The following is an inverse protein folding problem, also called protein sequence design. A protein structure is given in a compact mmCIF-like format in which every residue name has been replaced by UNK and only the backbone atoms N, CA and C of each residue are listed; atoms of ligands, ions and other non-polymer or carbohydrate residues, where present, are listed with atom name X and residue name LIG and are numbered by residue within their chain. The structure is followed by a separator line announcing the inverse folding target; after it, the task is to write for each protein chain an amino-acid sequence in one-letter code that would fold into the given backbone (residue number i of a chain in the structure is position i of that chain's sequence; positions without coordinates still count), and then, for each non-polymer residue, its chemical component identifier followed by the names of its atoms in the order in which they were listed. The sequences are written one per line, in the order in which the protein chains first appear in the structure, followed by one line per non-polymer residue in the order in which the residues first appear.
data_IF_646635375593
#
_entry.id   IF_646635375593
#
_cell.length_a   1.000
_cell.length_b   1.000
_cell.length_c   1.000
_cell.angle_alpha   90.00
_cell.angle_beta   90.00
_cell.angle_gamma   90.00
#
_symmetry.space_group_name_H-M   'P 1'
#
loop_
_entity.id
_entity.type
_entity.pdbx_description
1 polymer ?
#
# COMPACT_ATOMS: atom_id res chain seq x y z
N UNK A 1 -26.51 53.89 -13.92
CA UNK A 1 -25.39 52.70 -13.36
C UNK A 1 -25.81 50.80 -13.81
N UNK A 2 -25.88 51.22 -15.16
CA UNK A 2 -26.61 50.03 -15.37
C UNK A 2 -25.12 48.72 -16.76
N UNK A 3 -24.82 49.85 -16.83
CA UNK A 3 -23.65 49.55 -18.25
C UNK A 3 -22.62 49.03 -18.23
N UNK A 4 -21.90 49.33 -16.71
CA UNK A 4 -20.49 48.58 -16.31
C UNK A 4 -20.66 47.42 -16.01
N UNK A 5 -22.16 46.53 -15.67
CA UNK A 5 -22.04 45.16 -15.10
C UNK A 5 -22.19 43.95 -16.45
N UNK A 6 -22.25 44.40 -17.37
CA UNK A 6 -22.22 43.60 -18.94
C UNK A 6 -20.92 43.25 -18.91
N UNK A 7 -19.69 44.02 -18.88
CA UNK A 7 -18.53 44.05 -19.34
C UNK A 7 -18.07 43.11 -18.43
N UNK A 8 -18.15 43.09 -17.24
CA UNK A 8 -17.85 42.39 -15.93
C UNK A 8 -18.15 40.87 -16.38
N UNK A 9 -19.13 40.42 -16.73
CA UNK A 9 -20.34 39.32 -16.97
C UNK A 9 -19.41 38.77 -18.26
N UNK A 10 -19.38 39.26 -19.04
CA UNK A 10 -18.35 39.04 -20.61
C UNK A 10 -17.04 38.82 -19.92
N UNK A 11 -15.76 39.37 -19.09
CA UNK A 11 -14.81 39.13 -18.85
C UNK A 11 -15.15 37.68 -18.28
N UNK A 12 -15.78 37.82 -16.80
CA UNK A 12 -15.88 36.41 -16.16
C UNK A 12 -15.93 34.91 -17.31
N UNK A 13 -16.62 35.05 -17.98
CA UNK A 13 -16.66 34.38 -19.61
C UNK A 13 -15.21 33.25 -19.92
N UNK A 14 -15.06 34.57 -20.49
CA UNK A 14 -13.69 34.27 -21.20
C UNK A 14 -12.77 33.45 -20.16
N UNK A 15 -12.83 33.86 -18.87
CA UNK A 15 -11.55 32.72 -17.54
C UNK A 15 -12.28 31.45 -17.35
N UNK A 16 -13.52 31.42 -17.92
CA UNK A 16 -14.28 30.12 -17.37
C UNK A 16 -13.78 28.86 -18.44
N UNK A 17 -13.17 28.95 -19.65
CA UNK A 17 -13.03 28.12 -20.63
C UNK A 17 -11.48 27.13 -20.82
N UNK A 18 -10.93 27.86 -19.67
CA UNK A 18 -9.51 27.27 -19.36
C UNK A 18 -9.60 26.54 -17.83
N UNK A 19 -9.88 25.42 -17.38
CA UNK A 19 -8.80 24.99 -16.23
C UNK A 19 -9.76 23.69 -16.38
N UNK A 20 -10.15 22.84 -16.78
CA UNK A 20 -10.12 21.24 -16.56
C UNK A 20 -9.13 20.71 -17.48
N UNK A 21 -8.12 20.89 -17.87
CA UNK A 21 -7.15 19.83 -18.37
C UNK A 21 -6.45 19.12 -17.52
N UNK A 22 -7.07 18.26 -16.28
CA UNK A 22 -7.34 17.39 -15.86
C UNK A 22 -5.78 16.40 -16.35
N UNK A 23 -5.03 16.66 -16.72
CA UNK A 23 -3.70 15.75 -17.41
C UNK A 23 -3.19 14.89 -16.26
N UNK A 24 -2.77 13.48 -16.78
CA UNK A 24 -2.65 12.17 -16.23
C UNK A 24 -3.46 11.89 -15.30
N UNK A 25 -4.21 10.76 -15.55
CA UNK A 25 -3.40 9.14 -15.26
C UNK A 25 -3.96 8.18 -13.88
N UNK A 26 -4.83 7.22 -14.21
CA UNK A 26 -4.53 6.28 -13.65
C UNK A 26 -5.47 5.17 -13.99
N UNK A 27 -5.08 3.83 -14.88
CA UNK A 27 -5.29 2.96 -15.19
C UNK A 27 -6.63 2.51 -14.07
N UNK A 28 -7.92 2.27 -14.59
CA UNK A 28 -9.25 2.03 -13.93
C UNK A 28 -8.69 0.29 -13.21
N UNK A 29 -7.80 0.39 -11.94
CA UNK A 29 -7.59 -0.95 -11.58
C UNK A 29 -8.25 -0.94 -10.47
N UNK A 30 -9.08 -2.27 -10.36
CA UNK A 30 -10.03 -2.50 -9.15
C UNK A 30 -8.67 -2.67 -7.57
N UNK A 31 -9.30 -1.97 -7.11
CA UNK A 31 -8.87 -1.44 -5.81
C UNK A 31 -8.40 -2.80 -4.77
N UNK A 32 -7.14 -2.86 -4.69
CA UNK A 32 -6.98 -3.88 -3.30
C UNK A 32 -6.12 -3.37 -2.19
N UNK A 33 -6.07 -4.05 -1.29
CA UNK A 33 -6.48 -3.33 -0.01
C UNK A 33 -5.83 -4.25 0.89
N UNK A 34 -4.58 -3.72 2.02
CA UNK A 34 -3.69 -4.91 2.89
C UNK A 34 -4.43 -4.18 4.40
N UNK A 35 -4.33 -5.37 4.85
CA UNK A 35 -4.64 -4.50 6.90
C UNK A 35 -3.77 -3.75 7.29
N UNK A 36 -2.39 -3.60 6.65
CA UNK A 36 -1.37 -2.44 6.85
C UNK A 36 -0.05 -2.38 6.12
N UNK A 37 0.21 -1.21 5.90
CA UNK A 37 1.15 -0.88 4.63
C UNK A 37 2.92 -1.31 5.32
N UNK A 38 2.58 -1.24 6.69
CA UNK A 38 3.67 -1.43 6.87
C UNK A 38 4.21 -2.43 8.36
N UNK A 39 4.83 -3.54 8.48
CA UNK A 39 4.75 -4.36 9.12
C UNK A 39 5.75 -4.90 9.96
N UNK A 40 5.92 -5.50 10.80
CA UNK A 40 7.58 -6.14 11.51
C UNK A 40 7.43 -7.45 10.64
N UNK A 41 8.93 -7.37 11.12
CA UNK A 41 9.25 -8.95 10.79
C UNK A 41 8.58 -9.91 12.00
N UNK A 42 7.65 -11.15 11.62
CA UNK A 42 7.26 -12.03 12.27
C UNK A 42 5.95 -11.59 12.64
N UNK A 43 5.70 -10.75 12.04
CA UNK A 43 4.24 -10.22 11.86
C UNK A 43 3.10 -10.74 10.99
N UNK A 44 1.62 -11.09 11.07
CA UNK A 44 1.21 -11.78 10.13
C UNK A 44 0.16 -10.35 9.55
N UNK A 45 -0.34 -9.81 8.48
CA UNK A 45 -0.81 -9.26 7.47
C UNK A 45 -1.85 -10.14 6.81
N UNK A 46 -2.87 -9.49 5.98
CA UNK A 46 -3.98 -10.24 4.95
C UNK A 46 -4.25 -8.91 3.90
N UNK A 47 -4.27 -9.98 2.73
CA UNK A 47 -4.51 -8.95 1.59
C UNK A 47 -5.65 -9.47 1.18
N UNK A 48 -6.28 -8.56 0.67
CA UNK A 48 -7.75 -8.80 0.36
C UNK A 48 -7.99 -8.33 -1.20
N UNK A 49 -8.43 -8.93 -2.29
CA UNK A 49 -8.76 -8.82 -3.83
C UNK A 49 -10.08 -9.57 -3.89
N UNK A 50 -10.67 -9.18 -5.16
CA UNK A 50 -11.72 -9.64 -5.84
C UNK A 50 -11.47 -10.75 -6.48
N UNK A 51 -10.90 -12.01 -6.79
CA UNK A 51 -10.15 -13.11 -7.30
C UNK A 51 -9.52 -14.22 -6.32
N UNK A 52 -10.06 -15.17 -7.26
CA UNK A 52 -9.67 -16.38 -5.87
C UNK A 52 -8.34 -16.69 -6.25
N UNK A 53 -7.47 -16.17 -7.25
CA UNK A 53 -5.86 -16.09 -7.71
C UNK A 53 -5.10 -16.23 -6.57
N UNK A 54 -3.73 -16.88 -6.71
CA UNK A 54 -2.91 -16.52 -5.20
C UNK A 54 -2.08 -15.41 -6.13
N UNK A 55 -2.33 -14.24 -4.82
CA UNK A 55 -1.47 -13.18 -5.39
C UNK A 55 0.00 -13.56 -5.56
N UNK A 56 0.88 -12.86 -6.51
CA UNK A 56 2.05 -12.89 -6.72
C UNK A 56 2.62 -11.99 -5.59
N UNK A 57 4.14 -12.49 -5.41
CA UNK A 57 4.59 -11.77 -4.44
C UNK A 57 6.03 -11.23 -5.17
N UNK A 58 6.35 -9.68 -4.59
CA UNK A 58 7.80 -9.31 -5.43
C UNK A 58 8.17 -8.46 -4.74
N UNK A 59 9.30 -8.03 -4.66
CA UNK A 59 10.28 -7.12 -3.99
C UNK A 59 11.42 -7.84 -3.34
N UNK A 60 12.37 -6.67 -2.49
CA UNK A 60 13.47 -7.10 -1.55
C UNK A 60 13.08 -7.63 -0.52
N UNK A 61 11.66 -7.36 0.33
CA UNK A 61 11.48 -8.49 1.48
C UNK A 61 10.64 -9.24 1.16
N UNK A 62 10.95 -10.68 2.00
CA UNK A 62 10.54 -11.89 1.59
C UNK A 62 8.91 -11.99 3.05
N UNK A 63 7.65 -12.49 2.25
CA UNK A 63 6.80 -13.30 2.98
C UNK A 63 6.41 -14.75 3.20
N UNK A 64 5.76 -15.30 3.54
CA UNK A 64 5.47 -16.82 3.70
C UNK A 64 3.91 -16.78 3.64
N UNK A 65 3.45 -17.30 2.50
CA UNK A 65 2.05 -17.35 2.51
C UNK A 65 1.50 -18.68 3.91
N UNK A 66 0.67 -18.33 4.78
CA UNK A 66 0.59 -18.49 5.84
C UNK A 66 -0.93 -19.13 5.42
N UNK A 67 -2.09 -18.52 4.61
CA UNK A 67 -3.68 -18.78 4.44
C UNK A 67 -4.27 -18.43 2.99
N UNK A 68 -4.76 -19.19 2.76
CA UNK A 68 -5.68 -18.39 1.66
C UNK A 68 -5.16 -18.86 -0.18
N UNK A 69 -5.74 -18.13 -1.02
CA UNK A 69 -6.86 -17.29 -1.29
C UNK A 69 -8.30 -17.87 -0.40
N UNK A 70 -9.18 -17.18 0.38
CA UNK A 70 -10.24 -17.84 1.12
C UNK A 70 -11.37 -16.92 0.81
N UNK A 71 -12.33 -17.32 0.48
CA UNK A 71 -13.89 -16.14 0.68
C UNK A 71 -14.08 -16.02 1.13
N UNK A 72 -14.70 -14.91 1.21
CA UNK A 72 -14.86 -13.82 2.08
C UNK A 72 -16.71 -13.35 1.99
N UNK A 73 -16.87 -12.32 2.56
CA UNK A 73 -18.34 -11.75 2.01
C UNK A 73 -18.37 -10.72 1.23
N UNK A 74 -18.98 -10.23 0.01
CA UNK A 74 -19.25 -9.31 -1.10
C UNK A 74 -17.92 -9.60 -1.81
N UNK A 75 -17.45 -10.86 -2.46
CA UNK A 75 -16.66 -11.43 -4.08
C UNK A 75 -15.19 -11.14 -3.24
N UNK A 76 -14.92 -10.61 -1.82
CA UNK A 76 -13.62 -10.80 -1.75
C UNK A 76 -13.26 -11.97 -1.30
N UNK A 77 -11.59 -11.69 -1.96
CA UNK A 77 -10.84 -13.37 -1.30
C UNK A 77 -9.68 -12.58 -0.08
N UNK A 78 -9.64 -13.60 0.50
CA UNK A 78 -8.44 -12.72 1.96
C UNK A 78 -6.81 -13.82 1.61
N UNK A 79 -5.98 -13.75 1.94
CA UNK A 79 -4.89 -13.85 1.61
C UNK A 79 -3.67 -13.68 2.97
N UNK A 80 -3.68 -14.37 4.00
CA UNK A 80 -2.76 -13.75 4.99
C UNK A 80 -1.27 -14.22 4.46
N UNK A 81 -0.32 -13.57 5.01
CA UNK A 81 1.14 -13.49 4.91
C UNK A 81 1.44 -13.33 6.01
N UNK A 82 2.70 -13.54 6.41
CA UNK A 82 3.91 -13.61 7.80
C UNK A 82 5.41 -13.07 7.30
N UNK A 83 5.68 -11.66 7.16
CA UNK A 83 6.77 -11.26 7.11
C UNK A 83 7.89 -11.87 7.89
N UNK A 84 8.67 -12.65 6.65
CA UNK A 84 10.29 -13.31 7.00
C UNK A 84 11.60 -12.48 6.89
N UNK A 85 11.27 -11.69 6.52
CA UNK A 85 12.50 -10.68 6.36
C UNK A 85 12.08 -9.35 5.71
N UNK A 86 13.35 -8.29 6.28
CA UNK A 86 12.94 -6.63 6.34
C UNK A 86 13.05 -6.40 4.57
N UNK A 87 12.09 -5.40 4.07
CA UNK A 87 12.39 -5.23 2.59
C UNK A 87 11.21 -4.56 2.25
N UNK A 88 10.74 -3.88 1.32
CA UNK A 88 8.93 -3.97 0.54
C UNK A 88 9.12 -4.85 -0.10
N UNK A 89 7.64 -5.03 -0.26
CA UNK A 89 7.19 -6.40 -0.76
C UNK A 89 5.86 -5.60 -1.57
N UNK A 90 5.46 -5.80 -2.94
CA UNK A 90 4.68 -6.00 -3.59
C UNK A 90 3.70 -7.15 -4.13
N UNK A 91 2.45 -6.68 -3.79
CA UNK A 91 1.81 -7.89 -3.75
C UNK A 91 0.53 -7.54 -4.97
N UNK A 92 0.54 -8.65 -5.86
CA UNK A 92 -0.50 -8.48 -7.31
C UNK A 92 -0.86 -9.79 -7.53
N UNK A 93 -2.10 -9.51 -8.19
CA UNK A 93 -2.82 -10.52 -8.35
C UNK A 93 -3.13 -10.55 -10.20
N UNK A 94 -2.55 -9.69 -10.99
CA UNK A 94 -2.35 -9.36 -12.29
C UNK A 94 -3.16 -9.18 -12.73
N UNK A 95 -3.76 -8.80 -13.93
CA UNK A 95 -4.87 -8.09 -14.50
C UNK A 95 -5.28 -6.69 -14.53
N UNK A 96 -6.47 -6.60 -14.00
CA UNK A 96 -6.99 -4.84 -13.80
C UNK A 96 -6.61 -4.85 -12.01
N UNK A 97 -6.31 -5.52 -11.18
CA UNK A 97 -5.92 -5.06 -10.03
C UNK A 97 -4.66 -4.12 -9.73
N UNK A 98 -4.76 -3.11 -9.01
CA UNK A 98 -3.69 -2.40 -8.42
C UNK A 98 -3.10 -3.48 -7.43
N UNK A 99 -1.38 -3.36 -8.01
CA UNK A 99 -0.55 -3.60 -6.92
C UNK A 99 -0.43 -3.28 -5.47
N UNK A 100 -0.24 -3.78 -4.73
CA UNK A 100 -0.35 -3.61 -3.07
C UNK A 100 0.72 -3.25 -2.70
N UNK A 101 1.63 -2.24 -1.66
CA UNK A 101 2.73 -2.58 -1.29
C UNK A 101 3.04 -2.49 0.34
N UNK A 102 4.16 -3.43 0.62
CA UNK A 102 3.78 -3.55 2.47
C UNK A 102 5.29 -3.67 2.44
N UNK A 103 5.77 -2.54 3.52
CA UNK A 103 7.49 -2.24 3.96
C UNK A 103 7.17 -2.96 4.97
N UNK A 104 8.44 -4.20 5.25
CA UNK A 104 8.73 -4.76 6.48
C UNK A 104 9.90 -4.16 6.91
N UNK A 105 9.22 -4.07 8.44
CA UNK A 105 10.29 -3.89 9.40
C UNK A 105 11.09 -4.49 9.85
N UNK A 106 12.66 -4.49 10.22
CA UNK A 106 13.72 -4.80 11.04
C UNK A 106 12.47 -5.38 12.53
N UNK A 107 12.35 -6.46 12.74
CA UNK A 107 12.68 -6.54 14.25
C UNK A 107 14.06 -5.70 15.10
N UNK A 108 13.96 -5.17 15.36
CA UNK A 108 15.57 -4.36 16.17
C UNK A 108 15.89 -5.67 16.97
N UNK A 109 16.78 -6.12 16.95
CA UNK A 109 17.56 -6.88 17.42
C UNK A 109 17.95 -6.18 18.69
N UNK A 110 17.20 -7.22 19.88
CA UNK A 110 18.10 -6.07 21.52
C UNK A 110 19.06 -6.27 21.55
N UNK A 111 19.38 -5.28 21.27
CA UNK A 111 21.04 -4.80 21.70
C UNK A 111 21.32 -4.91 23.07
N UNK A 112 20.59 -4.66 23.87
CA UNK A 112 20.99 -5.42 24.96
C UNK A 112 21.26 -6.62 25.14
N UNK A 113 20.52 -7.86 24.34
CA UNK A 113 20.28 -9.50 24.56
C UNK A 113 21.90 -9.60 24.11
N UNK A 114 22.60 -8.76 22.75
CA UNK A 114 23.95 -9.27 22.01
C UNK A 114 24.95 -8.22 23.32
N UNK A 115 24.46 -6.89 23.82
CA UNK A 115 25.74 -6.42 24.78
C UNK A 115 25.76 -7.05 25.84
N UNK A 116 24.85 -8.19 26.29
CA UNK A 116 24.97 -9.59 27.79
C UNK A 116 25.40 -11.13 27.14
N UNK A 117 25.16 -11.15 26.08
CA UNK A 117 26.09 -12.35 25.40
C UNK A 117 27.64 -11.77 25.11
N UNK A 118 27.99 -10.95 25.22
CA UNK A 118 29.57 -10.79 24.58
C UNK A 118 30.14 -9.79 25.97
N UNK A 119 29.24 -9.92 26.63
CA UNK A 119 29.97 -8.82 28.03
C UNK A 119 30.40 -7.67 28.04
N UNK A 120 29.67 -6.63 26.89
CA UNK A 120 29.83 -5.30 27.04
C UNK A 120 29.02 -4.90 28.19
N UNK A 121 27.76 -6.06 29.04
CA UNK A 121 27.32 -5.50 29.84
C UNK A 121 27.85 -4.71 31.23
N UNK A 122 29.72 -5.58 31.18
CA UNK A 122 30.40 -5.80 32.73
C UNK A 122 31.18 -4.33 32.18
N UNK A 123 30.25 -3.26 33.50
CA UNK A 123 31.14 -2.07 33.83
C UNK A 123 32.36 -2.97 34.74
N UNK A 124 33.73 -2.42 35.03
CA UNK A 124 34.40 -2.82 35.80
C UNK A 124 34.29 -3.09 37.44
#
# INVERSE_FOLDING_TARGET
MKKRFAILLSLLFVVSVFEVASVTATQLCTVTSVSSSAVRVGDQFIFSAGSSTTPTVSGTGAVLLVSGPTAGEGCKYYTTYRAISPGDVTIDVGGSYCPSHVKIISKDLPFKFFAKLFGFDKKD
#
